data_IF_341846220850
#
_entry.id   IF_341846220850
#
_cell.length_a   1.000
_cell.length_b   1.000
_cell.length_c   1.000
_cell.angle_alpha   90.00
_cell.angle_beta   90.00
_cell.angle_gamma   90.00
#
_symmetry.space_group_name_H-M   'P 1'
#
loop_
_entity.id
_entity.type
_entity.pdbx_description
1 polymer ?
#
# COMPACT_ATOMS: atom_id res chain seq x y z
N UNK A 1 -14.23 7.13 -1.77
CA UNK A 1 -12.37 7.59 -1.65
C UNK A 1 -11.75 6.30 -2.99
N UNK A 2 -11.39 6.84 -3.80
CA UNK A 2 -10.50 5.73 -5.06
C UNK A 2 -9.08 5.20 -4.18
N UNK A 3 -8.87 4.00 -4.35
CA UNK A 3 -7.72 3.17 -3.76
C UNK A 3 -6.03 4.38 -3.42
N UNK A 4 -5.82 5.23 -4.38
CA UNK A 4 -5.00 5.85 -4.77
C UNK A 4 -4.85 7.35 -3.82
N UNK A 5 -6.09 7.86 -3.93
CA UNK A 5 -6.46 8.79 -2.95
C UNK A 5 -6.34 8.60 -1.54
N UNK A 6 -6.76 7.22 -0.91
CA UNK A 6 -6.41 6.56 0.24
C UNK A 6 -4.91 6.57 0.37
N UNK A 7 -4.18 5.78 -0.29
CA UNK A 7 -2.84 5.65 -0.40
C UNK A 7 -1.80 7.13 -0.12
N UNK A 8 -2.13 8.12 -1.19
CA UNK A 8 -1.61 9.31 -0.56
C UNK A 8 -2.33 10.57 0.29
N UNK A 9 -3.63 9.79 0.92
CA UNK A 9 -3.96 10.45 1.94
C UNK A 9 -3.19 9.07 3.24
N UNK A 10 -2.73 8.47 3.48
CA UNK A 10 -1.75 7.96 4.42
C UNK A 10 -0.58 7.93 4.73
N UNK A 11 -0.18 7.97 3.44
CA UNK A 11 1.32 8.02 3.36
C UNK A 11 1.80 9.17 2.41
N UNK A 12 1.23 9.79 1.62
CA UNK A 12 1.49 10.66 0.76
C UNK A 12 2.22 10.52 -0.43
N UNK A 13 2.32 8.76 -0.87
CA UNK A 13 2.96 8.28 -2.12
C UNK A 13 2.04 8.77 -3.11
N UNK A 14 2.26 8.71 -4.46
CA UNK A 14 1.32 8.55 -5.44
C UNK A 14 1.11 7.59 -6.44
N UNK A 15 0.73 6.53 -6.25
CA UNK A 15 0.81 5.08 -7.19
C UNK A 15 -0.04 5.07 -8.24
N UNK A 16 0.72 4.38 -9.51
CA UNK A 16 0.28 4.15 -10.61
C UNK A 16 -1.01 3.45 -11.33
N UNK A 17 -1.12 2.38 -10.08
CA UNK A 17 -2.03 1.30 -10.09
C UNK A 17 -3.34 1.49 -9.21
N UNK A 18 -4.67 1.06 -9.46
CA UNK A 18 -6.15 1.13 -8.64
C UNK A 18 -6.76 -0.26 -8.09
N UNK A 19 -5.34 -1.21 -8.38
CA UNK A 19 -5.14 -2.74 -7.84
C UNK A 19 -4.66 -3.18 -7.07
N UNK A 20 -5.15 -3.10 -5.67
CA UNK A 20 -4.41 -3.40 -4.98
C UNK A 20 -3.16 -4.64 -4.75
N UNK A 21 -3.95 -5.99 -5.26
CA UNK A 21 -3.56 -6.84 -5.20
C UNK A 21 -2.67 -7.18 -6.32
N UNK A 22 -1.99 -6.43 -7.11
CA UNK A 22 -1.07 -5.83 -7.70
C UNK A 22 0.03 -4.80 -7.40
N UNK A 23 -0.58 -4.32 -6.81
CA UNK A 23 0.52 -3.48 -5.97
C UNK A 23 1.01 -4.23 -4.74
N UNK A 24 0.38 -5.08 -3.87
CA UNK A 24 0.71 -6.28 -3.12
C UNK A 24 1.78 -6.96 -3.86
N UNK A 25 1.87 -7.25 -5.21
CA UNK A 25 2.64 -8.27 -5.75
C UNK A 25 4.04 -7.96 -5.62
N UNK A 26 3.91 -6.21 -6.20
CA UNK A 26 5.66 -5.52 -7.03
C UNK A 26 4.91 -3.77 -6.14
N UNK A 27 5.10 -3.59 -4.80
CA UNK A 27 4.62 -2.19 -4.83
C UNK A 27 5.83 -1.51 -5.43
N UNK A 28 7.42 -1.59 -6.10
CA UNK A 28 8.14 -1.18 -6.74
C UNK A 28 7.58 -0.81 -7.68
N UNK A 29 6.97 -1.44 -8.67
CA UNK A 29 6.67 -1.35 -9.93
C UNK A 29 5.41 -0.08 -9.87
N UNK A 30 5.01 0.17 -9.03
CA UNK A 30 3.99 1.40 -9.23
C UNK A 30 4.13 2.82 -8.75
N UNK A 31 5.55 3.15 -8.26
CA UNK A 31 6.03 4.35 -7.50
C UNK A 31 7.19 4.67 -8.49
N UNK A 32 7.94 5.42 -8.02
CA UNK A 32 8.82 6.76 -8.89
C UNK A 32 10.10 6.50 -8.22
N UNK A 33 10.22 6.55 -6.78
CA UNK A 33 11.04 6.64 -6.14
C UNK A 33 11.46 5.36 -5.57
N UNK A 34 12.55 4.76 -4.62
CA UNK A 34 12.89 3.31 -3.94
C UNK A 34 12.32 3.92 -2.71
N UNK A 35 12.40 5.23 -1.82
CA UNK A 35 11.79 5.75 -0.67
C UNK A 35 10.65 5.61 -0.53
N UNK A 36 9.92 6.36 -1.81
CA UNK A 36 8.09 5.83 -1.81
C UNK A 36 7.91 4.08 -2.05
N UNK A 37 8.56 3.72 -2.24
CA UNK A 37 8.46 2.13 -2.27
C UNK A 37 8.44 1.52 -1.06
N UNK A 38 9.46 1.86 0.04
CA UNK A 38 9.82 1.28 1.27
C UNK A 38 8.26 1.77 2.19
N UNK A 39 7.35 3.16 1.55
CA UNK A 39 6.95 3.78 2.47
C UNK A 39 5.48 2.93 2.13
N UNK A 40 5.35 2.56 0.58
CA UNK A 40 4.25 1.54 0.37
C UNK A 40 4.14 0.34 0.69
N UNK A 41 5.48 -0.01 0.81
CA UNK A 41 6.05 -1.54 1.36
C UNK A 41 5.59 -1.72 2.74
N UNK A 42 5.83 -0.66 3.81
CA UNK A 42 5.79 -0.51 5.37
C UNK A 42 3.92 -0.22 5.49
N UNK A 43 3.50 0.09 5.30
CA UNK A 43 1.83 0.73 4.78
C UNK A 43 0.87 -0.43 4.07
N UNK A 44 1.79 -1.43 3.39
CA UNK A 44 1.03 -2.97 3.21
C UNK A 44 1.05 -3.80 4.04
N UNK A 45 2.37 -3.78 5.01
CA UNK A 45 2.71 -4.78 5.74
C UNK A 45 1.82 -4.43 7.01
N UNK A 46 1.73 -3.41 7.68
CA UNK A 46 0.68 -3.00 7.98
C UNK A 46 -0.51 -3.28 8.37
N UNK A 47 -1.11 -3.33 6.88
CA UNK A 47 -2.45 -3.36 6.91
C UNK A 47 -2.69 -5.13 7.24
N UNK A 48 -1.70 -5.90 6.58
CA UNK A 48 -2.06 -7.35 6.55
C UNK A 48 -1.82 -7.66 7.86
N UNK A 49 -0.98 -6.90 8.91
CA UNK A 49 -0.66 -7.44 10.25
C UNK A 49 -2.24 -6.89 10.94
N UNK A 50 -2.47 -5.90 10.34
CA UNK A 50 -4.21 -5.55 10.78
C UNK A 50 -5.61 -6.94 10.53
N UNK A 51 -5.44 -7.14 9.32
CA UNK A 51 -5.90 -8.25 8.59
C UNK A 51 -5.82 -9.67 9.93
N UNK A 52 -4.62 -9.93 9.92
CA UNK A 52 -3.80 -11.28 10.55
C UNK A 52 -4.47 -11.09 12.18
N UNK A 53 -4.64 -9.96 12.64
CA UNK A 53 -5.20 -9.57 14.33
C UNK A 53 -6.93 -9.34 14.66
N UNK A 54 -7.76 -9.70 13.20
CA UNK A 54 -9.27 -9.54 13.09
C UNK A 54 -9.61 -10.65 13.15
N UNK A 55 -8.82 -11.86 12.57
CA UNK A 55 -9.69 -13.44 13.07
C UNK A 55 -9.20 -14.11 14.26
N UNK A 56 -9.25 -13.20 14.87
CA UNK A 56 -8.93 -14.22 16.80
C UNK A 56 -10.22 -13.39 17.54
N UNK A 57 -11.39 -13.35 17.23
CA UNK A 57 -12.57 -13.36 18.05
C UNK A 57 -13.43 -14.45 17.57
#
# INVERSE_FOLDING_TARGET
MNLKELIFDLIGVVVTSENIAEIRLDPRAFVETEEQAQDLEELLFLLEKSEESEDAV
#
